data_IF_829377289330
#
_entry.id   IF_829377289330
#
_cell.length_a   1.000
_cell.length_b   1.000
_cell.length_c   1.000
_cell.angle_alpha   90.00
_cell.angle_beta   90.00
_cell.angle_gamma   90.00
#
_symmetry.space_group_name_H-M   'P 1'
#
loop_
_entity.id
_entity.type
_entity.pdbx_description
1 polymer ?
#
# COMPACT_ATOMS: atom_id res chain seq x y z
N UNK A 1 -0.47 -13.81 -16.02
CA UNK A 1 -0.02 -13.71 -14.38
C UNK A 1 -0.69 -13.93 -13.63
N UNK A 2 -0.68 -13.89 -12.15
CA UNK A 2 -1.91 -14.09 -11.02
C UNK A 2 -2.47 -12.98 -11.00
N UNK A 3 -1.63 -11.50 -10.98
CA UNK A 3 -2.26 -10.09 -10.58
C UNK A 3 -3.05 -9.79 -11.58
N UNK A 4 -3.43 -10.41 -12.74
CA UNK A 4 -4.61 -10.33 -13.50
C UNK A 4 -5.70 -10.98 -13.25
N UNK A 5 -5.54 -12.16 -12.49
CA UNK A 5 -7.28 -12.17 -12.17
C UNK A 5 -7.99 -11.46 -10.93
N UNK A 6 -9.20 -11.37 -11.77
CA UNK A 6 -9.83 -10.63 -11.35
C UNK A 6 -10.67 -10.52 -9.71
N UNK A 7 -10.12 -11.75 -8.91
CA UNK A 7 -10.38 -11.94 -7.25
C UNK A 7 -9.06 -12.40 -6.34
N UNK A 8 -7.30 -12.07 -7.57
CA UNK A 8 -6.60 -12.31 -6.45
C UNK A 8 -6.27 -11.06 -5.19
N UNK A 9 -5.77 -11.29 -4.27
CA UNK A 9 -5.43 -9.98 -3.70
C UNK A 9 -4.20 -9.21 -4.18
N UNK A 10 -4.92 -8.07 -4.13
CA UNK A 10 -3.56 -7.03 -4.66
C UNK A 10 -2.59 -7.13 -3.60
N UNK A 11 -0.81 -7.55 -3.82
CA UNK A 11 0.17 -6.83 -3.06
C UNK A 11 0.49 -5.83 -2.43
N UNK A 12 0.89 -5.38 -1.19
CA UNK A 12 1.29 -4.49 -1.34
C UNK A 12 2.57 -4.65 -0.44
N UNK A 13 3.60 -4.18 -1.23
CA UNK A 13 5.39 -3.95 -1.19
C UNK A 13 5.42 -2.72 -0.38
N UNK A 14 6.29 -3.12 0.37
CA UNK A 14 7.33 -1.90 1.81
C UNK A 14 8.75 -2.38 1.83
N UNK A 15 9.55 -1.57 1.06
CA UNK A 15 11.11 -1.35 0.56
C UNK A 15 11.98 -0.56 2.01
N UNK A 16 12.36 -1.19 2.64
CA UNK A 16 13.99 -0.17 3.33
C UNK A 16 15.18 -0.59 3.07
N UNK A 17 15.91 -0.04 3.15
CA UNK A 17 17.79 -0.19 3.77
C UNK A 17 18.45 -0.09 4.86
N UNK A 18 18.35 -1.01 5.43
CA UNK A 18 19.41 -0.96 6.91
C UNK A 18 19.84 -1.72 7.09
N UNK A 19 20.46 -1.53 8.24
CA UNK A 19 21.49 -3.13 8.85
C UNK A 19 20.53 -3.79 9.59
N UNK A 20 20.63 -5.29 9.61
CA UNK A 20 19.77 -6.06 9.90
C UNK A 20 20.38 -7.13 10.65
N UNK A 21 20.22 -7.84 12.04
CA UNK A 21 20.87 -9.05 12.46
C UNK A 21 19.97 -9.86 12.06
N UNK A 22 20.84 -11.09 11.58
CA UNK A 22 20.71 -12.34 10.87
C UNK A 22 20.81 -13.46 12.14
N UNK A 23 19.83 -14.21 12.57
CA UNK A 23 19.63 -15.45 13.77
C UNK A 23 19.29 -16.62 13.67
N UNK A 24 19.36 -17.73 13.47
CA UNK A 24 18.42 -18.84 12.91
C UNK A 24 17.77 -18.90 11.92
N UNK A 25 17.97 -18.25 10.47
CA UNK A 25 17.85 -17.80 9.14
C UNK A 25 16.65 -16.92 9.22
N UNK A 26 15.92 -16.12 9.90
CA UNK A 26 15.66 -14.82 10.40
C UNK A 26 16.06 -13.54 10.16
N UNK A 27 15.59 -12.29 9.98
CA UNK A 27 16.34 -11.05 9.90
C UNK A 27 15.48 -10.48 11.19
N UNK A 28 16.31 -9.96 12.31
CA UNK A 28 15.78 -8.84 13.10
C UNK A 28 16.69 -7.16 13.09
N UNK A 29 15.77 -6.36 13.68
CA UNK A 29 16.26 -5.14 13.97
C UNK A 29 15.51 -3.59 13.72
N UNK A 30 15.99 -2.45 13.59
CA UNK A 30 15.25 -1.59 13.01
C UNK A 30 14.77 -1.67 11.78
N UNK A 31 15.88 -2.17 10.97
CA UNK A 31 15.06 -1.49 9.82
C UNK A 31 14.33 -2.91 9.20
N UNK A 32 14.13 -3.93 9.73
CA UNK A 32 12.91 -5.14 9.33
C UNK A 32 11.25 -4.27 9.95
N UNK A 33 11.57 -3.68 11.50
CA UNK A 33 10.71 -3.01 11.89
C UNK A 33 10.11 -1.59 11.05
N UNK A 34 10.40 -1.35 10.74
CA UNK A 34 10.40 0.20 9.38
C UNK A 34 9.77 -0.37 7.98
N UNK A 35 10.69 -1.12 7.44
CA UNK A 35 10.05 -2.35 6.23
C UNK A 35 8.88 -2.64 6.27
N UNK A 36 8.36 -3.20 7.59
CA UNK A 36 7.24 -3.90 7.77
C UNK A 36 5.86 -2.75 7.92
N UNK A 37 6.37 -1.41 8.58
CA UNK A 37 5.50 0.11 8.96
C UNK A 37 4.88 0.82 7.34
N UNK A 38 6.46 0.61 6.70
CA UNK A 38 6.38 1.36 5.18
C UNK A 38 5.11 0.47 4.56
N UNK A 39 5.36 -0.85 4.77
CA UNK A 39 4.02 -1.82 3.51
C UNK A 39 3.18 -1.70 4.26
N UNK A 40 2.95 -1.37 5.86
CA UNK A 40 1.56 -0.72 6.00
C UNK A 40 1.00 0.17 5.82
N UNK A 41 2.06 1.02 5.67
CA UNK A 41 1.18 2.39 4.44
C UNK A 41 1.27 1.94 2.82
N UNK A 42 1.48 1.39 2.40
CA UNK A 42 1.23 0.87 1.20
C UNK A 42 0.31 0.62 0.47
N UNK A 43 -0.84 0.95 -0.24
CA UNK A 43 -2.22 0.37 -1.09
C UNK A 43 -1.56 -0.45 -1.47
N UNK A 44 -2.74 -1.41 -1.52
CA UNK A 44 -2.65 -2.39 -2.44
C UNK A 44 -2.18 -2.46 -4.19
N UNK A 45 -1.06 -3.57 -4.52
CA UNK A 45 -0.80 -2.56 -5.83
C UNK A 45 0.50 -1.59 -5.59
N UNK A 46 0.60 -0.81 -4.59
CA UNK A 46 1.85 -0.19 -4.22
C UNK A 46 3.27 -0.89 -4.03
N UNK A 47 4.03 -0.28 -4.10
CA UNK A 47 5.65 -0.20 -4.23
C UNK A 47 5.93 0.87 -3.27
N UNK A 48 6.31 0.81 -1.92
CA UNK A 48 6.40 2.03 -1.34
C UNK A 48 7.64 1.87 -0.56
N UNK A 49 8.48 2.67 -0.91
CA UNK A 49 9.81 2.76 -0.20
C UNK A 49 10.47 3.89 0.33
N UNK A 50 11.81 3.93 1.15
CA UNK A 50 11.95 5.22 2.00
C UNK A 50 12.83 6.00 0.78
N UNK A 51 13.75 7.05 1.18
CA UNK A 51 14.37 7.89 0.26
C UNK A 51 15.85 6.98 -0.11
N UNK A 52 16.27 6.14 0.51
CA UNK A 52 17.68 5.67 0.32
C UNK A 52 17.37 4.57 -0.86
N UNK A 53 16.42 3.36 -1.01
CA UNK A 53 15.68 2.77 -1.69
C UNK A 53 15.68 3.45 -3.42
N UNK A 54 15.23 4.86 -2.86
CA UNK A 54 13.97 5.84 -4.23
C UNK A 54 15.55 5.87 -5.03
N UNK A 55 16.67 6.35 -4.12
CA UNK A 55 17.58 7.10 -4.82
C UNK A 55 18.24 6.15 -5.65
N UNK A 56 18.45 4.61 -5.35
CA UNK A 56 19.19 3.71 -5.98
C UNK A 56 18.19 3.13 -7.01
N UNK A 57 16.83 2.91 -6.72
CA UNK A 57 16.10 2.91 -7.69
C UNK A 57 16.23 3.86 -9.46
N UNK A 58 16.20 5.50 -8.61
CA UNK A 58 16.45 5.86 -10.26
C UNK A 58 17.87 6.23 -10.54
N UNK A 59 18.92 5.96 -10.26
CA UNK A 59 20.09 6.16 -10.33
C UNK A 59 20.55 5.04 -11.18
N UNK A 60 19.65 3.68 -10.33
CA UNK A 60 20.09 2.84 -11.21
C UNK A 60 18.98 2.36 -12.68
N UNK A 61 17.93 3.38 -13.06
CA UNK A 61 17.08 3.34 -13.63
C UNK A 61 16.32 2.21 -13.62
N UNK A 62 15.58 1.42 -12.31
CA UNK A 62 15.26 0.22 -12.10
C UNK A 62 13.88 0.90 -12.14
N UNK A 63 13.19 1.74 -11.79
CA UNK A 63 11.67 2.16 -11.59
C UNK A 63 11.94 4.02 -11.26
N UNK A 64 10.75 4.75 -11.71
CA UNK A 64 10.87 5.72 -11.43
C UNK A 64 9.95 5.81 -9.93
N UNK A 65 10.98 6.83 -9.29
CA UNK A 65 10.15 6.93 -7.78
C UNK A 65 9.86 8.42 -7.83
N UNK A 66 8.21 8.25 -7.26
CA UNK A 66 7.27 9.51 -7.08
C UNK A 66 7.24 10.08 -5.32
N UNK A 67 7.74 11.49 -5.26
CA UNK A 67 7.28 11.43 -3.48
C UNK A 67 5.91 11.55 -3.06
N UNK A 68 5.78 10.69 -1.84
CA UNK A 68 4.86 10.86 -0.85
C UNK A 68 4.49 11.72 0.37
N UNK A 69 5.50 12.33 0.48
CA UNK A 69 5.62 13.07 1.71
C UNK A 69 6.23 12.24 2.66
N UNK A 70 6.75 12.90 4.07
CA UNK A 70 7.39 12.62 4.51
C UNK A 70 6.80 12.04 6.52
N UNK A 71 6.85 11.08 6.69
CA UNK A 71 6.19 10.15 7.96
C UNK A 71 6.68 10.07 9.07
N UNK A 72 6.03 10.41 10.44
CA UNK A 72 6.74 9.61 11.66
C UNK A 72 6.45 8.46 12.19
N UNK A 73 7.19 7.43 11.76
CA UNK A 73 6.65 6.11 12.65
C UNK A 73 7.12 5.57 13.93
N UNK A 74 6.06 5.23 14.63
CA UNK A 74 6.37 4.99 16.27
C UNK A 74 7.39 3.63 16.77
N UNK A 75 8.36 4.58 17.29
CA UNK A 75 9.20 4.06 17.86
C UNK A 75 10.97 4.51 16.90
N UNK A 76 10.33 5.81 16.07
CA UNK A 76 11.34 5.76 15.13
C UNK A 76 11.97 7.11 14.88
N UNK A 77 12.96 7.50 15.36
CA UNK A 77 13.43 8.83 15.89
C UNK A 77 13.36 9.81 15.22
N UNK A 78 13.72 10.17 13.69
CA UNK A 78 13.40 10.76 12.42
C UNK A 78 12.40 10.41 11.68
N UNK A 79 11.88 11.34 11.53
CA UNK A 79 11.05 11.19 9.82
C UNK A 79 11.63 10.61 8.07
N UNK A 80 10.70 9.88 8.08
CA UNK A 80 11.06 9.15 6.79
C UNK A 80 10.33 10.03 5.86
N UNK A 81 11.41 10.31 4.70
CA UNK A 81 10.40 10.12 2.97
C UNK A 81 10.10 9.23 2.94
N UNK A 82 8.78 9.27 2.10
CA UNK A 82 8.66 8.31 1.03
C UNK A 82 8.12 8.40 -0.04
N UNK A 83 8.67 7.56 -0.91
CA UNK A 83 8.29 7.38 -2.32
C UNK A 83 7.20 6.04 -2.60
N UNK A 84 7.24 6.30 -3.58
CA UNK A 84 5.92 5.14 -4.52
C UNK A 84 6.84 4.91 -5.94
N UNK A 85 7.15 3.35 -5.90
CA UNK A 85 8.17 3.16 -7.45
C UNK A 85 7.07 2.55 -7.97
N UNK A 86 7.09 3.09 -9.25
CA UNK A 86 6.37 3.43 -10.49
C UNK A 86 6.79 1.39 -11.28
N UNK A 87 5.73 0.75 -11.61
CA UNK A 87 6.14 -1.20 -11.67
C UNK A 87 6.05 -0.61 -13.49
N UNK A 88 5.79 0.24 -13.78
CA UNK A 88 6.17 1.02 -15.73
C UNK A 88 5.42 0.26 -16.15
N UNK A 89 3.73 -0.39 -15.81
CA UNK A 89 3.01 -1.24 -16.40
C UNK A 89 2.08 0.02 -16.75
N UNK A 90 1.49 0.79 -17.49
CA UNK A 90 0.16 1.16 -17.82
C UNK A 90 -1.03 0.21 -16.90
N UNK A 91 -1.35 0.48 -16.06
CA UNK A 91 -2.49 -0.28 -15.50
C UNK A 91 -3.58 0.67 -16.65
N UNK A 92 -3.99 -0.31 -17.78
CA UNK A 92 -5.22 0.40 -18.26
C UNK A 92 -6.25 0.60 -17.90
N UNK A 93 -6.70 -0.58 -16.80
CA UNK A 93 -7.56 -0.92 -16.18
C UNK A 93 -7.65 -0.18 -14.97
N UNK A 94 -8.60 0.53 -14.72
CA UNK A 94 -8.77 1.00 -12.78
C UNK A 94 -9.51 -0.30 -12.45
N UNK A 95 -8.39 -0.81 -11.47
CA UNK A 95 -8.65 -1.88 -11.08
C UNK A 95 -9.44 -1.31 -9.56
N UNK A 96 -10.13 -1.36 -8.93
CA UNK A 96 -10.83 -1.06 -7.37
C UNK A 96 -10.08 -1.83 -6.38
N UNK A 97 -10.43 -1.43 -5.40
CA UNK A 97 -9.99 -2.29 -4.30
C UNK A 97 -11.50 -2.32 -3.04
N UNK A 98 -11.69 -3.48 -2.97
CA UNK A 98 -12.30 -3.45 -1.82
C UNK A 98 -12.01 -3.43 -0.47
N UNK A 99 -12.30 -1.94 0.13
CA UNK A 99 -11.98 -1.74 1.33
C UNK A 99 -11.46 -2.67 2.48
N UNK A 100 -12.30 -3.49 2.99
CA UNK A 100 -12.09 -5.08 3.58
C UNK A 100 -11.08 -5.59 3.57
N UNK A 101 -11.27 -6.42 2.08
CA UNK A 101 -10.39 -7.77 2.05
C UNK A 101 -8.91 -7.30 1.19
N UNK A 102 -9.17 -5.86 0.59
CA UNK A 102 -8.47 -5.73 -0.49
C UNK A 102 -8.13 -6.27 -1.81
N UNK A 103 -9.25 -6.97 -1.98
CA UNK A 103 -9.49 -7.54 -3.28
C UNK A 103 -9.37 -6.83 -4.35
N UNK A 104 -9.00 -7.15 -5.55
CA UNK A 104 -9.06 -5.99 -6.52
C UNK A 104 -10.44 -6.55 -7.55
N UNK A 105 -11.60 -5.20 -7.20
CA UNK A 105 -12.71 -5.82 -7.55
C UNK A 105 -12.47 -4.84 -9.76
N UNK A 106 -13.02 -5.22 -10.10
CA UNK A 106 -13.79 -4.86 -11.50
C UNK A 106 -15.10 -4.26 -11.61
N UNK A 107 -14.94 -2.89 -11.72
CA UNK A 107 -16.26 -2.30 -11.24
C UNK A 107 -17.41 -2.70 -12.10
N UNK A 108 -17.35 -3.28 -13.25
CA UNK A 108 -18.43 -4.08 -14.17
C UNK A 108 -18.85 -4.99 -12.92
N UNK A 109 -17.97 -6.20 -12.93
CA UNK A 109 -18.66 -7.44 -11.99
C UNK A 109 -18.71 -7.72 -10.43
N UNK A 110 -18.51 -5.80 -9.93
CA UNK A 110 -18.67 -5.29 -8.28
C UNK A 110 -19.81 -6.34 -7.82
N UNK A 111 -19.76 -6.65 -6.68
CA UNK A 111 -21.09 -7.40 -6.23
C UNK A 111 -22.20 -6.56 -5.74
N UNK A 112 -21.46 -5.58 -5.17
CA UNK A 112 -22.42 -4.18 -4.22
C UNK A 112 -20.99 -2.90 -4.49
N UNK A 113 -21.62 -1.90 -4.50
CA UNK A 113 -21.22 -0.39 -4.48
C UNK A 113 -21.35 0.41 -2.89
N UNK A 114 -21.01 1.34 -2.47
CA UNK A 114 -21.33 2.34 -1.97
C UNK A 114 -21.21 3.49 -2.39
N UNK A 115 -22.01 4.50 -2.18
CA UNK A 115 -21.43 6.01 -2.08
C UNK A 115 -20.88 6.81 -0.74
N UNK A 116 -19.72 7.07 -0.48
CA UNK A 116 -19.63 7.97 0.63
C UNK A 116 -19.00 8.92 0.51
N UNK A 117 -19.10 10.15 1.38
CA UNK A 117 -18.15 11.19 0.81
C UNK A 117 -17.74 11.93 -0.04
N UNK A 118 -18.89 11.07 -1.16
CA UNK A 118 -18.53 11.47 -3.00
C UNK A 118 -17.70 10.47 -3.93
N UNK A 119 -17.21 9.75 -3.01
CA UNK A 119 -16.46 8.37 -3.33
C UNK A 119 -17.19 7.10 -3.63
N UNK A 120 -17.33 6.61 -4.72
CA UNK A 120 -17.86 5.19 -5.01
C UNK A 120 -16.93 3.82 -4.26
N UNK A 121 -17.07 3.38 -3.13
CA UNK A 121 -16.57 1.86 -2.94
C UNK A 121 -17.28 1.04 -3.52
N UNK A 122 -16.39 0.09 -4.00
CA UNK A 122 -16.96 -1.43 -5.17
C UNK A 122 -16.43 -2.29 -3.24
N UNK A 123 -17.12 -3.39 -3.81
CA UNK A 123 -16.84 -4.55 -2.72
C UNK A 123 -17.07 -5.88 -3.58
N UNK A 124 -16.34 -6.97 -2.94
CA UNK A 124 -16.26 -8.36 -3.33
C UNK A 124 -17.58 -9.17 -2.85
N UNK A 125 -18.16 -8.77 -1.58
CA UNK A 125 -19.57 -9.18 -1.54
C UNK A 125 -20.16 -8.29 -0.81
N UNK A 126 -21.96 -9.00 -0.57
CA UNK A 126 -22.49 -7.86 0.75
C UNK A 126 -21.60 -7.68 1.74
N UNK A 127 -21.17 -9.07 2.71
CA UNK A 127 -20.33 -9.04 3.74
C UNK A 127 -19.72 -8.39 4.03
N UNK A 128 -18.51 -8.26 2.84
CA UNK A 128 -17.29 -7.01 3.27
C UNK A 128 -18.64 -5.84 3.16
N UNK A 129 -19.04 -5.68 2.66
CA UNK A 129 -20.20 -4.10 2.22
C UNK A 129 -20.19 -3.73 3.86
N UNK A 130 -20.95 -4.98 4.08
CA UNK A 130 -21.56 -4.68 6.02
C UNK A 130 -20.82 -5.02 6.89
N UNK A 131 -19.30 -5.40 6.72
CA UNK A 131 -18.35 -5.11 7.42
C UNK A 131 -17.71 -2.98 7.63
N UNK A 132 -17.81 -3.19 6.02
CA UNK A 132 -17.45 -1.18 5.91
C UNK A 132 -18.39 -0.44 7.03
N UNK A 133 -19.42 -1.00 6.41
CA UNK A 133 -20.92 0.14 7.13
C UNK A 133 -21.05 0.37 8.73
N UNK A 134 -20.66 -0.96 8.86
CA UNK A 134 -20.70 -0.99 11.17
C UNK A 134 -19.22 -0.21 11.05
N UNK A 135 -17.99 0.06 10.42
CA UNK A 135 -17.19 0.43 10.92
C UNK A 135 -15.80 1.15 9.90
N UNK A 136 -16.54 2.14 9.24
CA UNK A 136 -15.92 2.62 8.16
C UNK A 136 -14.73 3.37 8.31
N UNK A 137 -14.51 3.77 9.51
CA UNK A 137 -13.33 4.10 10.27
C UNK A 137 -11.92 3.15 10.40
N UNK A 138 -12.44 2.09 10.43
CA UNK A 138 -11.24 1.01 10.53
C UNK A 138 -11.06 0.56 9.26
N UNK A 139 -11.29 1.09 7.69
CA UNK A 139 -11.26 0.56 6.91
C UNK A 139 -10.51 1.16 6.03
N UNK A 140 -11.53 2.90 5.98
CA UNK A 140 -10.42 4.08 5.65
C UNK A 140 -9.25 4.39 6.18
N UNK A 141 -8.25 4.28 5.34
CA UNK A 141 -6.55 4.24 5.46
C UNK A 141 -7.05 6.20 5.55
N UNK A 142 -6.70 6.35 6.94
CA UNK A 142 -6.18 8.04 6.99
C UNK A 142 -5.52 8.62 5.77
N UNK A 143 -5.93 9.01 4.98
CA UNK A 143 -4.80 10.08 4.00
C UNK A 143 -3.89 10.47 4.32
N UNK A 144 -2.88 9.66 4.27
CA UNK A 144 -1.21 9.85 4.57
C UNK A 144 -1.05 11.72 5.51
N UNK A 145 -1.44 11.70 6.61
CA UNK A 145 -1.69 12.92 7.41
C UNK A 145 -1.43 14.44 6.59
N UNK A 146 -2.15 14.97 6.05
CA UNK A 146 -1.36 15.90 5.48
C UNK A 146 -0.25 17.05 6.65
N UNK A 147 0.36 17.15 6.41
CA UNK A 147 1.15 17.91 8.05
C UNK A 147 0.76 19.33 8.23
N UNK A 148 0.21 19.55 9.27
CA UNK A 148 -0.27 20.93 9.41
C UNK A 148 0.83 22.02 9.88
#
# INVERSE_FOLDING_TARGET
TIAGQARFPAVRIGIHAGPAASRDGDYFGAAVNIAARVAALARAGEIVCTEAVAAVAVARALAPARPMGTVRLKNVSMPLALFELGTGAPTGRLHHLDPVCRMQIDPATAATTLAQDGVLLYFCSAGCRARFEAAPEAYLLEPAGTPG
#
